data_IF_718533061263
#
_entry.id   IF_718533061263
#
_cell.length_a   1.000
_cell.length_b   1.000
_cell.length_c   1.000
_cell.angle_alpha   90.00
_cell.angle_beta   90.00
_cell.angle_gamma   90.00
#
_symmetry.space_group_name_H-M   'P 1'
#
loop_
_entity.id
_entity.type
_entity.pdbx_description
1 polymer ?
#
# COMPACT_ATOMS: atom_id res chain seq x y z
N UNK A 1 -25.85 13.63 4.33
CA UNK A 1 -25.31 14.85 5.15
C UNK A 1 -23.40 14.90 4.42
N UNK A 2 -22.91 16.23 5.22
CA UNK A 2 -21.63 16.16 4.35
C UNK A 2 -20.48 14.48 5.12
N UNK A 3 -20.75 14.29 6.67
CA UNK A 3 -20.45 13.10 7.33
C UNK A 3 -20.45 12.08 6.37
N UNK A 4 -22.05 12.12 6.21
CA UNK A 4 -22.06 10.46 5.33
C UNK A 4 -21.23 10.46 4.25
N UNK A 5 -21.23 12.08 3.38
CA UNK A 5 -20.28 11.53 2.23
C UNK A 5 -19.05 11.40 2.18
N UNK A 6 -18.77 11.77 3.42
CA UNK A 6 -17.16 11.78 4.26
C UNK A 6 -16.87 10.25 4.19
N UNK A 7 -17.63 9.69 5.45
CA UNK A 7 -17.58 8.02 5.45
C UNK A 7 -17.69 7.50 4.60
N UNK A 8 -18.94 7.42 3.45
CA UNK A 8 -18.27 6.68 2.15
C UNK A 8 -17.52 6.46 1.30
N UNK A 9 -17.20 7.90 0.91
CA UNK A 9 -15.60 8.32 0.60
C UNK A 9 -14.13 7.38 1.49
N UNK A 10 -14.49 7.33 2.84
CA UNK A 10 -13.71 6.30 3.73
C UNK A 10 -13.52 5.20 3.22
N UNK A 11 -14.53 4.99 3.29
CA UNK A 11 -15.40 3.01 3.31
C UNK A 11 -14.92 2.76 1.51
N UNK A 12 -15.14 3.38 0.36
CA UNK A 12 -14.62 3.39 -0.80
C UNK A 12 -13.14 3.24 -1.15
N UNK A 13 -12.27 3.79 -0.32
CA UNK A 13 -10.99 3.69 -0.31
C UNK A 13 -10.38 2.33 0.13
N UNK A 14 -10.87 2.22 1.22
CA UNK A 14 -10.77 1.22 2.17
C UNK A 14 -10.90 -0.61 1.35
N UNK A 15 -11.98 -0.78 1.15
CA UNK A 15 -12.37 -1.09 0.00
C UNK A 15 -11.66 -1.78 -1.39
N UNK A 16 -11.13 -0.60 -1.53
CA UNK A 16 -9.82 -0.58 -2.88
C UNK A 16 -9.08 -0.85 -2.31
N UNK A 17 -8.23 -0.66 -1.05
CA UNK A 17 -6.80 -0.96 -0.40
C UNK A 17 -6.91 -2.20 -0.14
N UNK A 18 -8.07 -2.81 0.61
CA UNK A 18 -8.24 -4.32 1.13
C UNK A 18 -8.44 -5.00 -0.07
N UNK A 19 -9.23 -4.90 -1.23
CA UNK A 19 -8.91 -5.93 -2.27
C UNK A 19 -7.29 -6.00 -3.26
N UNK A 20 -6.36 -5.11 -2.72
CA UNK A 20 -5.11 -5.25 -3.17
C UNK A 20 -4.45 -5.99 -1.73
N UNK A 21 -4.87 -5.64 -0.63
CA UNK A 21 -4.37 -6.97 0.16
C UNK A 21 -4.65 -8.24 -0.10
N UNK A 22 -5.93 -8.56 -0.21
CA UNK A 22 -6.58 -9.53 -0.80
C UNK A 22 -5.60 -10.69 -1.51
N UNK A 23 -5.43 -9.91 -2.53
CA UNK A 23 -4.30 -10.84 -3.91
C UNK A 23 -3.03 -10.57 -3.52
N UNK A 24 -2.61 -10.56 -2.06
CA UNK A 24 -1.05 -10.98 -1.95
C UNK A 24 -1.68 -12.63 -1.65
N UNK A 25 -2.53 -12.62 -0.34
CA UNK A 25 -3.02 -13.90 -0.07
C UNK A 25 -3.25 -15.03 -1.81
N UNK A 26 -3.97 -14.58 -2.72
CA UNK A 26 -4.72 -14.96 -4.14
C UNK A 26 -3.39 -15.34 -4.76
N UNK A 27 -2.65 -15.02 -4.47
CA UNK A 27 -0.95 -15.24 -5.44
C UNK A 27 0.07 -15.72 -4.26
N UNK A 28 -0.26 -16.27 -3.38
CA UNK A 28 0.21 -17.03 -2.01
C UNK A 28 1.40 -17.89 -2.77
N UNK A 29 1.22 -18.58 -3.92
CA UNK A 29 2.28 -19.59 -4.61
C UNK A 29 3.21 -18.82 -5.81
N UNK A 30 3.49 -17.51 -5.56
CA UNK A 30 4.41 -17.03 -6.41
C UNK A 30 4.32 -15.38 -5.48
N UNK A 31 5.68 -14.67 -4.63
CA UNK A 31 5.70 -14.13 -3.96
C UNK A 31 5.81 -12.72 -4.53
N UNK A 32 6.91 -13.07 -5.74
CA UNK A 32 7.28 -12.19 -6.20
C UNK A 32 6.26 -11.85 -6.84
N UNK A 33 5.52 -12.31 -7.96
CA UNK A 33 4.29 -11.81 -8.63
C UNK A 33 3.53 -11.16 -7.40
N UNK A 34 2.77 -11.60 -6.38
CA UNK A 34 2.43 -10.98 -4.82
C UNK A 34 2.49 -9.50 -4.79
N UNK A 35 3.55 -9.52 -4.30
CA UNK A 35 4.61 -7.74 -4.40
C UNK A 35 4.17 -7.10 -5.36
N UNK A 36 4.51 -7.33 -6.75
CA UNK A 36 4.78 -6.32 -7.91
C UNK A 36 3.52 -6.16 -7.99
N UNK A 37 1.98 -7.40 -8.40
CA UNK A 37 0.89 -6.95 -8.47
C UNK A 37 0.29 -5.99 -7.14
N UNK A 38 0.69 -6.09 -5.73
CA UNK A 38 0.65 -5.08 -4.36
C UNK A 38 0.69 -3.75 -4.93
N UNK A 39 2.01 -3.81 -4.91
CA UNK A 39 2.60 -1.98 -5.01
C UNK A 39 2.46 -1.64 -6.57
N UNK A 40 2.37 -2.53 -7.30
CA UNK A 40 1.52 -1.58 -8.90
C UNK A 40 0.08 -1.34 -8.65
N UNK A 41 -0.49 -2.09 -8.28
CA UNK A 41 -2.61 -1.43 -7.31
C UNK A 41 -2.40 -0.22 -6.94
N UNK A 42 -0.96 -0.39 -5.72
CA UNK A 42 -1.32 0.71 -4.89
C UNK A 42 -0.76 2.04 -5.41
N UNK A 43 0.18 2.07 -6.42
CA UNK A 43 0.25 3.20 -7.10
C UNK A 43 -0.26 3.87 -7.88
N UNK A 44 -1.18 2.58 -8.75
CA UNK A 44 -1.96 3.30 -9.93
C UNK A 44 -3.29 3.61 -8.88
N UNK A 45 -3.76 3.12 -7.79
CA UNK A 45 -4.57 3.87 -6.71
C UNK A 45 -4.28 5.38 -6.49
N UNK A 46 -2.65 5.82 -6.21
CA UNK A 46 -2.36 6.89 -5.79
C UNK A 46 -2.40 7.72 -6.91
N UNK A 47 -2.14 7.27 -7.81
CA UNK A 47 -2.06 8.07 -9.59
C UNK A 47 -3.57 8.63 -9.71
N UNK A 48 -4.80 7.40 -9.96
CA UNK A 48 -5.96 7.26 -10.48
C UNK A 48 -7.02 8.33 -9.60
N UNK A 49 -6.40 8.29 -7.85
CA UNK A 49 -7.38 8.66 -7.30
C UNK A 49 -6.92 9.25 -6.25
N UNK A 50 -6.05 10.57 -6.15
CA UNK A 50 -5.34 11.09 -5.53
C UNK A 50 -6.02 11.88 -4.49
N UNK A 51 -7.49 12.01 -4.34
CA UNK A 51 -8.24 12.93 -3.71
C UNK A 51 -8.56 11.83 -2.80
N UNK A 52 -9.21 10.63 -2.59
CA UNK A 52 -9.76 9.82 -1.88
C UNK A 52 -8.55 9.22 -0.74
N UNK A 53 -7.76 9.18 -1.55
CA UNK A 53 -5.88 8.97 -0.91
C UNK A 53 -5.89 10.11 0.20
N UNK A 54 -5.81 11.41 -0.05
CA UNK A 54 -6.00 12.61 0.77
C UNK A 54 -7.10 12.82 1.83
N UNK A 55 -8.07 12.10 1.20
CA UNK A 55 -9.41 12.45 2.11
C UNK A 55 -8.84 11.12 3.77
N UNK A 56 -8.61 10.53 2.90
CA UNK A 56 -8.41 8.83 4.11
C UNK A 56 -6.99 9.79 5.27
N UNK A 57 -5.68 10.12 4.68
CA UNK A 57 -4.19 11.12 5.31
C UNK A 57 -5.21 11.86 6.16
N UNK A 58 -6.32 12.95 5.85
CA UNK A 58 -6.09 13.84 6.80
C UNK A 58 -6.96 13.40 8.02
N UNK A 59 -7.92 12.39 7.60
CA UNK A 59 -9.17 11.36 8.80
C UNK A 59 -7.97 10.76 9.75
N UNK A 60 -6.86 9.94 8.92
CA UNK A 60 -6.21 9.43 10.14
C UNK A 60 -4.68 10.98 10.70
N UNK A 61 -3.91 11.40 9.89
CA UNK A 61 -3.45 13.19 10.63
C UNK A 61 -4.16 13.40 12.04
N UNK A 62 -5.86 13.54 11.83
CA UNK A 62 -6.36 14.24 12.66
C UNK A 62 -6.78 13.15 13.70
N UNK A 63 -6.21 12.31 14.07
CA UNK A 63 -6.50 10.94 15.08
C UNK A 63 -7.18 9.63 15.02
N UNK A 64 -7.81 9.55 13.91
CA UNK A 64 -9.00 8.65 13.11
C UNK A 64 -9.92 8.98 14.16
N UNK A 65 -10.99 10.32 14.50
CA UNK A 65 -11.65 10.52 15.62
C UNK A 65 -12.59 9.43 14.60
N UNK A 66 -13.31 9.53 13.35
CA UNK A 66 -14.51 8.79 12.78
C UNK A 66 -14.30 7.40 12.43
N UNK A 67 -13.01 6.98 11.85
CA UNK A 67 -12.75 6.21 11.35
C UNK A 67 -11.31 5.16 11.98
N UNK A 68 -11.44 5.37 13.13
CA UNK A 68 -10.61 4.18 14.18
C UNK A 68 -11.09 2.58 14.69
N UNK A 69 -12.47 2.57 14.22
CA UNK A 69 -13.18 1.52 14.63
C UNK A 69 -13.00 0.54 13.36
N UNK A 70 -13.00 1.02 11.98
CA UNK A 70 -13.07 0.54 10.62
C UNK A 70 -11.76 -0.11 10.75
N UNK A 71 -10.39 0.92 10.73
CA UNK A 71 -9.03 0.06 10.89
C UNK A 71 -8.69 -1.07 12.07
N UNK A 72 -9.41 -1.02 12.43
CA UNK A 72 -9.65 -2.03 13.83
C UNK A 72 -10.07 -3.52 13.47
N UNK A 73 -11.39 -3.09 12.85
CA UNK A 73 -12.39 -4.26 11.96
C UNK A 73 -12.29 -4.94 11.03
N UNK A 74 -11.81 -4.06 10.31
CA UNK A 74 -10.91 -4.71 8.68
C UNK A 74 -9.94 -4.33 8.35
N UNK A 75 -8.68 -3.42 8.70
CA UNK A 75 -7.66 -3.24 8.56
C UNK A 75 -6.61 -4.04 9.25
N UNK A 76 -7.00 -4.30 10.33
CA UNK A 76 -6.41 -5.22 11.17
C UNK A 76 -6.20 -6.91 10.44
N UNK A 77 -7.43 -7.20 10.54
CA UNK A 77 -7.73 -8.87 10.12
C UNK A 77 -6.76 -8.33 9.01
N UNK A 78 -7.15 -8.37 7.94
CA UNK A 78 -5.95 -7.95 6.61
C UNK A 78 -5.05 -7.84 6.88
N UNK A 79 -4.26 -7.28 7.29
CA UNK A 79 -2.67 -7.16 7.77
C UNK A 79 -2.24 -8.60 8.62
N UNK A 80 -3.33 -9.21 9.23
CA UNK A 80 -2.96 -10.63 9.74
C UNK A 80 -2.74 -11.58 8.88
N UNK A 81 -3.64 -11.46 8.03
CA UNK A 81 -3.83 -12.46 6.80
C UNK A 81 -2.43 -12.51 6.21
N UNK A 82 -2.02 -11.07 5.76
CA UNK A 82 -0.74 -10.91 4.87
C UNK A 82 0.31 -11.27 6.11
N UNK A 83 0.48 -11.05 7.31
CA UNK A 83 1.43 -11.56 7.99
C UNK A 83 1.52 -13.30 8.23
N UNK A 84 0.57 -13.84 7.24
CA UNK A 84 0.24 -15.56 7.86
C UNK A 84 1.03 -15.76 6.55
N UNK A 85 0.90 -15.14 5.42
CA UNK A 85 1.28 -15.29 4.06
C UNK A 85 3.12 -15.30 4.10
N UNK A 86 3.24 -13.80 4.39
CA UNK A 86 4.62 -13.94 5.04
C UNK A 86 5.80 -15.19 5.61
N UNK A 87 4.57 -15.29 6.80
CA UNK A 87 5.09 -16.40 7.80
C UNK A 87 5.53 -17.59 6.94
N UNK A 88 4.14 -18.11 6.31
CA UNK A 88 4.68 -19.26 5.66
C UNK A 88 5.37 -19.19 4.25
N UNK A 89 5.70 -18.21 3.68
CA UNK A 89 6.93 -18.39 2.79
C UNK A 89 8.21 -18.00 3.21
N UNK A 90 8.92 -17.79 4.15
CA UNK A 90 9.96 -17.19 4.97
C UNK A 90 10.27 -19.30 5.75
N UNK A 91 8.86 -19.60 6.24
CA UNK A 91 9.03 -21.05 6.57
C UNK A 91 9.31 -22.26 5.68
N UNK A 92 8.89 -22.08 4.31
CA UNK A 92 9.04 -23.01 2.74
C UNK A 92 10.87 -22.06 2.89
N UNK A 93 11.16 -21.39 3.28
CA UNK A 93 12.34 -21.29 2.23
C UNK A 93 12.75 -19.89 1.56
N UNK A 94 11.53 -19.57 0.97
CA UNK A 94 11.62 -18.65 -0.35
C UNK A 94 11.92 -17.60 -0.01
N UNK A 95 11.41 -16.82 0.98
CA UNK A 95 11.54 -15.12 1.49
C UNK A 95 12.32 -15.66 2.87
N UNK A 96 13.05 -14.21 3.08
CA UNK A 96 13.99 -14.06 4.34
C UNK A 96 12.66 -13.96 5.47
N UNK A 97 12.71 -14.32 6.49
CA UNK A 97 11.63 -13.60 7.82
C UNK A 97 11.62 -12.43 8.03
N UNK A 98 11.38 -11.63 7.54
CA UNK A 98 10.89 -10.14 7.69
C UNK A 98 9.61 -9.89 8.63
N UNK A 99 9.95 -8.45 9.29
CA UNK A 99 8.48 -8.18 9.76
C UNK A 99 7.54 -7.48 8.76
N UNK A 100 6.72 -8.32 8.35
CA UNK A 100 5.41 -8.47 7.36
C UNK A 100 4.98 -6.92 8.17
N UNK A 101 4.94 -6.54 9.29
CA UNK A 101 4.14 -5.65 9.90
C UNK A 101 4.44 -4.42 9.43
N UNK A 102 5.72 -4.23 10.03
CA UNK A 102 6.15 -2.88 9.32
C UNK A 102 6.73 -2.84 7.97
N UNK A 103 6.77 -4.19 7.31
CA UNK A 103 6.75 -4.03 5.67
C UNK A 103 5.81 -3.23 4.74
N UNK A 104 4.93 -3.88 5.18
CA UNK A 104 3.47 -3.58 4.81
C UNK A 104 3.01 -1.71 5.41
N UNK A 105 3.55 -1.26 6.15
CA UNK A 105 3.50 0.00 6.63
C UNK A 105 4.24 1.31 5.85
N UNK A 106 5.78 0.53 5.87
CA UNK A 106 6.77 1.17 4.68
C UNK A 106 5.73 1.09 3.46
N UNK A 107 5.33 -0.11 2.86
CA UNK A 107 4.81 -0.15 1.39
C UNK A 107 3.48 0.91 1.43
N UNK A 108 2.55 0.99 2.45
CA UNK A 108 1.61 2.00 2.54
C UNK A 108 1.92 3.41 2.15
N UNK A 109 3.29 4.04 3.10
CA UNK A 109 3.86 5.30 3.00
C UNK A 109 4.34 5.62 2.36
N UNK A 110 5.11 4.52 1.27
CA UNK A 110 6.06 4.99 0.04
C UNK A 110 4.88 4.95 -0.98
N UNK A 111 4.05 4.29 -1.00
CA UNK A 111 2.86 4.15 -2.41
C UNK A 111 1.87 5.39 -2.28
N UNK A 112 1.81 5.40 -1.00
CA UNK A 112 0.16 6.91 -0.60
C UNK A 112 0.89 8.47 -0.85
N UNK A 113 2.24 8.27 -0.77
CA UNK A 113 2.93 9.55 -0.92
C UNK A 113 3.01 10.25 -2.33
N UNK A 114 2.59 9.40 -3.19
CA UNK A 114 2.87 9.87 -4.29
C UNK A 114 1.12 10.42 -4.58
N UNK A 115 0.59 10.25 -3.88
CA UNK A 115 -1.20 11.34 -3.33
C UNK A 115 -0.69 12.54 -2.85
N UNK A 116 -0.59 11.83 -1.38
CA UNK A 116 -0.97 12.78 -0.36
C UNK A 116 0.33 13.96 -0.46
N UNK A 117 1.20 13.64 -0.88
CA UNK A 117 2.24 14.82 -0.97
C UNK A 117 2.42 15.18 -2.55
N UNK A 118 2.45 14.71 -3.46
CA UNK A 118 2.52 14.84 -4.78
C UNK A 118 2.89 16.21 -5.18
N UNK A 119 2.85 17.07 -4.34
CA UNK A 119 2.99 18.54 -4.76
C UNK A 119 4.39 19.03 -4.12
N UNK A 120 4.84 18.80 -2.86
CA UNK A 120 5.80 18.16 -2.48
C UNK A 120 6.75 17.84 -3.44
N UNK A 121 6.36 16.50 -3.86
CA UNK A 121 7.50 15.15 -4.60
C UNK A 121 7.79 15.86 -6.03
N UNK A 122 6.43 16.92 -6.71
CA UNK A 122 6.84 17.25 -7.82
C UNK A 122 7.59 18.71 -7.76
N UNK A 123 7.81 19.44 -7.03
CA UNK A 123 8.73 20.52 -6.43
C UNK A 123 10.18 19.90 -5.92
N UNK A 124 9.89 18.85 -5.73
CA UNK A 124 11.83 18.29 -5.14
C UNK A 124 12.36 17.42 -6.54
N UNK A 125 11.06 16.66 -7.50
CA UNK A 125 11.54 16.40 -8.60
C UNK A 125 11.93 18.18 -9.76
N UNK A 126 11.70 18.86 -9.37
CA UNK A 126 11.72 20.04 -10.49
C UNK A 126 10.61 20.19 -11.82
N UNK A 127 8.94 19.83 -11.18
CA UNK A 127 8.37 19.43 -12.49
C UNK A 127 7.01 20.12 -11.81
N UNK A 128 6.49 20.71 -12.89
CA UNK A 128 5.13 21.17 -12.21
C UNK A 128 3.56 20.02 -11.89
N UNK A 129 3.93 18.70 -12.04
CA UNK A 129 2.76 17.98 -11.22
C UNK A 129 3.85 16.23 -11.83
N UNK A 130 3.15 15.58 -11.01
CA UNK A 130 3.83 14.49 -11.35
C UNK A 130 2.79 13.88 -12.53
N UNK A 131 3.56 12.73 -13.70
CA UNK A 131 3.44 11.95 -14.98
C UNK A 131 3.23 10.57 -14.28
N UNK A 132 2.72 9.56 -15.34
CA UNK A 132 2.58 8.64 -15.52
C UNK A 132 3.89 7.51 -15.69
N UNK A 133 4.88 8.18 -15.91
CA UNK A 133 6.20 8.08 -16.01
C UNK A 133 7.14 8.20 -14.43
N UNK A 134 6.87 9.04 -13.83
CA UNK A 134 7.20 8.65 -12.23
C UNK A 134 6.62 7.80 -11.42
N UNK A 135 5.29 7.66 -11.56
CA UNK A 135 4.32 6.52 -11.16
C UNK A 135 5.28 5.40 -11.54
N UNK A 136 5.37 4.47 -13.03
CA UNK A 136 6.06 3.41 -13.40
C UNK A 136 8.01 3.41 -12.59
N UNK A 137 8.69 4.90 -12.39
CA UNK A 137 10.05 4.87 -12.11
C UNK A 137 9.65 4.89 -10.06
N UNK A 138 9.09 4.90 -9.55
CA UNK A 138 8.35 4.39 -8.23
C UNK A 138 7.94 3.38 -8.19
N UNK A 139 7.18 2.44 -9.23
CA UNK A 139 6.96 1.18 -8.83
C UNK A 139 8.31 0.10 -9.39
N UNK A 140 9.34 0.43 -10.26
CA UNK A 140 10.42 -0.09 -10.24
C UNK A 140 11.14 -0.50 -9.36
N UNK A 141 11.19 1.01 -8.57
CA UNK A 141 12.21 1.26 -7.75
C UNK A 141 11.68 0.39 -6.60
N UNK A 142 10.33 1.05 -5.89
CA UNK A 142 9.88 0.06 -4.79
C UNK A 142 9.66 -1.53 -4.90
N UNK A 143 9.31 -1.98 -6.04
CA UNK A 143 9.65 -3.03 -6.34
C UNK A 143 11.10 -3.93 -6.12
N UNK A 144 11.73 -3.47 -6.99
CA UNK A 144 12.80 -4.16 -6.55
C UNK A 144 13.61 -3.80 -4.93
N UNK A 145 13.89 -2.79 -4.53
CA UNK A 145 13.66 -2.61 -3.07
C UNK A 145 12.78 -3.65 -2.19
N UNK A 146 11.95 -3.70 -2.46
CA UNK A 146 10.67 -4.49 -1.51
C UNK A 146 11.50 -6.07 -2.47
N UNK A 147 11.58 -7.00 -3.20
CA UNK A 147 11.71 -8.36 -3.51
C UNK A 147 13.90 -8.43 -2.84
N UNK A 148 14.38 -7.52 -3.04
CA UNK A 148 15.57 -7.58 -2.28
C UNK A 148 15.59 -7.23 -1.08
N UNK A 149 14.47 -7.27 -0.52
CA UNK A 149 14.32 -7.09 1.01
C UNK A 149 13.64 -8.79 1.45
N UNK A 150 12.82 -9.36 0.53
CA UNK A 150 12.11 -10.05 0.98
C UNK A 150 12.50 -11.31 0.28
N UNK A 151 12.64 -11.82 -1.09
CA UNK A 151 13.32 -13.29 -1.87
C UNK A 151 14.54 -13.49 -1.20
N UNK A 152 14.86 -14.44 -1.35
CA UNK A 152 16.24 -15.37 -1.02
C UNK A 152 16.55 -15.11 -2.59
N UNK A 153 17.89 -14.17 -2.47
CA UNK A 153 18.73 -14.75 -3.58
C UNK A 153 19.29 -15.96 -4.07
N UNK A 154 18.87 -16.97 -4.72
CA UNK A 154 19.66 -18.21 -5.35
C UNK A 154 21.29 -18.35 -4.74
N UNK A 155 21.67 -19.00 -4.16
CA UNK A 155 23.33 -18.92 -3.92
C UNK A 155 23.81 -19.45 -4.91
#
# INVERSE_FOLDING_TARGET
TKESLYRRVLHGVLDVWLSYMAAIADHADDPELALRRYIAGKLRFSRDHPQDSRVYANEVISGAPLFAQEIKDRVVPALQADIAVFNRWAEQGVCRPVDAAHLMVVLWASTQAYADFASQISLVLGKPELEEQDFAAAESLLVDMVLRTVLKQPH
#
